data_IF_265963983897
#
_entry.id   IF_265963983897
#
_cell.length_a   1.000
_cell.length_b   1.000
_cell.length_c   1.000
_cell.angle_alpha   90.00
_cell.angle_beta   90.00
_cell.angle_gamma   90.00
#
_symmetry.space_group_name_H-M   'P 1'
#
loop_
_entity.id
_entity.type
_entity.pdbx_description
1 polymer ?
#
# COMPACT_ATOMS: atom_id res chain seq x y z
N UNK A 1 36.60 -49.54 -9.96
CA UNK A 1 35.96 -50.75 -10.35
C UNK A 1 34.33 -50.01 -10.38
N UNK A 2 33.60 -50.64 -11.62
CA UNK A 2 32.06 -50.07 -11.85
C UNK A 2 31.35 -50.52 -10.43
N UNK A 3 29.95 -49.85 -11.24
CA UNK A 3 28.58 -50.22 -10.67
C UNK A 3 28.26 -49.43 -9.79
N UNK A 4 26.64 -48.55 -9.52
CA UNK A 4 25.43 -48.99 -10.13
C UNK A 4 24.58 -48.48 -11.22
N UNK A 5 24.32 -48.22 -12.22
CA UNK A 5 22.92 -47.97 -12.97
C UNK A 5 21.31 -47.70 -12.00
N UNK A 6 21.05 -46.68 -11.72
CA UNK A 6 19.47 -46.18 -12.28
C UNK A 6 18.65 -46.33 -11.45
N UNK A 7 18.09 -45.17 -10.65
CA UNK A 7 16.57 -45.66 -10.82
C UNK A 7 15.54 -44.23 -10.70
N UNK A 8 14.99 -43.33 -11.69
CA UNK A 8 13.70 -42.17 -11.96
C UNK A 8 12.65 -43.37 -11.31
N UNK A 9 12.53 -42.64 -10.35
CA UNK A 9 11.42 -43.17 -9.37
C UNK A 9 10.31 -41.96 -9.60
N UNK A 10 9.54 -41.96 -11.12
CA UNK A 10 8.31 -40.91 -11.20
C UNK A 10 7.13 -41.88 -10.13
N UNK A 11 7.02 -40.73 -9.05
CA UNK A 11 6.15 -40.84 -7.88
C UNK A 11 4.89 -39.86 -8.21
N UNK A 12 3.59 -40.57 -9.09
CA UNK A 12 2.43 -39.93 -9.60
C UNK A 12 2.01 -38.84 -8.49
N UNK A 13 1.59 -37.76 -9.15
CA UNK A 13 0.56 -36.59 -8.17
C UNK A 13 -0.87 -36.90 -8.69
N UNK A 14 -1.46 -36.94 -7.32
CA UNK A 14 -2.70 -37.46 -7.48
C UNK A 14 -3.58 -36.34 -7.05
N UNK A 15 -4.24 -36.30 -8.41
CA UNK A 15 -4.53 -34.99 -8.48
C UNK A 15 -6.54 -35.15 -7.64
N UNK A 16 -7.18 -34.67 -6.31
CA UNK A 16 -8.24 -34.57 -5.98
C UNK A 16 -8.81 -33.63 -6.68
N UNK A 17 -10.11 -33.93 -8.00
CA UNK A 17 -10.91 -33.21 -8.27
C UNK A 17 -11.75 -33.50 -6.76
N UNK A 18 -12.20 -31.98 -6.44
CA UNK A 18 -13.95 -32.22 -5.68
C UNK A 18 -14.35 -31.42 -6.37
N UNK A 19 -15.81 -32.61 -6.46
CA UNK A 19 -16.96 -32.27 -7.51
C UNK A 19 -17.48 -31.03 -6.70
N UNK A 20 -17.34 -29.77 -6.84
CA UNK A 20 -18.21 -28.73 -5.96
C UNK A 20 -19.39 -28.47 -7.06
N UNK A 21 -21.02 -29.50 -6.42
CA UNK A 21 -22.01 -28.38 -6.90
C UNK A 21 -22.23 -27.01 -6.68
N UNK A 22 -22.37 -26.42 -7.06
CA UNK A 22 -23.12 -25.29 -7.17
C UNK A 22 -24.47 -25.06 -7.31
N UNK A 23 -25.21 -25.05 -6.19
CA UNK A 23 -26.33 -24.32 -6.30
C UNK A 23 -26.87 -23.24 -6.27
N UNK A 24 -27.41 -22.69 -7.47
CA UNK A 24 -27.67 -21.29 -7.76
C UNK A 24 -28.67 -21.27 -6.82
N UNK A 25 -28.99 -20.25 -5.86
CA UNK A 25 -29.74 -19.71 -5.02
C UNK A 25 -30.07 -18.51 -5.66
N UNK A 26 -31.38 -18.26 -6.45
CA UNK A 26 -32.15 -17.20 -6.45
C UNK A 26 -32.80 -16.23 -5.99
N UNK A 27 -31.63 -15.12 -5.42
CA UNK A 27 -32.19 -13.82 -4.66
C UNK A 27 -33.61 -13.62 -4.66
N UNK A 28 -34.41 -13.43 -4.47
CA UNK A 28 -35.81 -13.39 -3.93
C UNK A 28 -35.60 -11.99 -3.52
N UNK A 29 -36.32 -11.13 -4.41
CA UNK A 29 -36.44 -9.52 -4.52
C UNK A 29 -36.88 -9.20 -2.76
N UNK A 30 -36.23 -9.16 -1.98
CA UNK A 30 -37.01 -8.57 -0.86
C UNK A 30 -36.90 -7.01 -0.62
N UNK A 31 -37.63 -6.29 -1.32
CA UNK A 31 -37.29 -4.34 -1.06
C UNK A 31 -37.64 -4.35 0.53
N UNK A 32 -36.32 -4.24 1.36
CA UNK A 32 -36.49 -3.25 2.31
C UNK A 32 -34.69 -3.17 1.97
N UNK A 33 -35.09 -1.46 1.88
CA UNK A 33 -34.30 -0.57 1.90
C UNK A 33 -33.29 -0.45 3.17
N UNK A 34 -32.09 -0.90 3.05
CA UNK A 34 -30.73 -0.97 3.08
C UNK A 34 -29.99 0.09 2.55
N UNK A 35 -30.43 1.78 3.20
CA UNK A 35 -28.91 2.03 3.21
C UNK A 35 -27.77 1.11 3.65
N UNK A 36 -26.76 1.07 2.71
CA UNK A 36 -26.00 0.47 2.75
C UNK A 36 -24.89 1.67 3.07
N UNK A 37 -25.14 1.96 4.31
CA UNK A 37 -24.35 3.17 5.33
C UNK A 37 -22.62 1.80 5.47
N UNK A 38 -21.91 1.86 4.03
CA UNK A 38 -20.96 1.29 4.02
C UNK A 38 -20.19 2.65 5.01
N UNK A 39 -19.42 2.56 5.67
CA UNK A 39 -19.37 3.41 6.96
C UNK A 39 -17.35 2.65 6.42
N UNK A 40 -17.40 3.11 5.35
CA UNK A 40 -15.94 3.64 4.87
C UNK A 40 -15.90 4.92 5.93
N UNK A 41 -14.93 4.92 6.67
CA UNK A 41 -14.44 6.07 7.05
C UNK A 41 -14.24 7.09 5.81
N UNK A 42 -14.64 8.68 5.58
CA UNK A 42 -14.70 9.48 4.46
C UNK A 42 -13.36 9.63 4.55
N UNK A 43 -12.94 9.50 3.05
CA UNK A 43 -11.25 10.34 2.73
C UNK A 43 -11.51 11.71 3.14
N UNK A 44 -10.76 12.58 4.52
CA UNK A 44 -11.06 13.59 4.60
C UNK A 44 -9.48 14.08 4.28
N UNK A 45 -9.76 15.63 4.14
CA UNK A 45 -8.34 16.53 3.36
C UNK A 45 -7.88 16.73 4.56
N UNK A 46 -6.47 16.13 4.80
CA UNK A 46 -5.66 16.56 6.03
C UNK A 46 -5.62 18.10 6.02
N UNK A 47 -5.81 18.46 6.96
CA UNK A 47 -5.87 19.65 8.09
C UNK A 47 -4.08 19.93 7.68
N UNK A 48 -3.44 19.50 7.77
CA UNK A 48 -1.90 19.87 8.23
C UNK A 48 -1.24 19.39 7.06
N UNK A 49 -1.50 18.59 6.22
CA UNK A 49 -0.93 18.04 5.13
C UNK A 49 0.48 17.80 5.16
N UNK A 50 0.16 16.86 6.39
CA UNK A 50 1.54 15.88 7.12
C UNK A 50 0.99 14.24 7.31
N UNK A 51 1.95 13.82 6.56
CA UNK A 51 1.34 12.14 6.79
C UNK A 51 2.60 11.36 7.87
N UNK A 52 2.71 10.06 8.27
CA UNK A 52 3.59 9.53 8.58
C UNK A 52 4.39 8.33 8.26
N UNK A 53 5.53 8.88 8.44
CA UNK A 53 6.37 7.21 7.60
C UNK A 53 7.09 7.16 8.75
N UNK A 54 7.95 5.83 8.17
CA UNK A 54 8.71 5.13 9.26
C UNK A 54 9.97 4.97 8.77
N UNK A 55 11.29 5.39 9.54
CA UNK A 55 12.50 5.56 9.55
C UNK A 55 13.18 4.93 10.60
N UNK A 56 14.18 3.82 10.80
CA UNK A 56 14.86 3.47 11.78
C UNK A 56 14.13 3.02 12.67
N UNK A 57 12.99 2.42 12.88
CA UNK A 57 12.09 1.84 13.57
C UNK A 57 10.94 2.96 14.22
N UNK A 58 11.27 4.22 13.70
CA UNK A 58 10.57 5.49 14.35
C UNK A 58 9.56 6.04 13.56
N UNK A 59 8.34 6.66 14.21
CA UNK A 59 7.44 7.70 12.87
C UNK A 59 8.31 8.75 12.80
N UNK A 60 8.42 9.48 11.86
CA UNK A 60 8.80 10.48 11.46
C UNK A 60 7.47 11.37 10.48
N UNK A 61 7.29 12.46 10.77
CA UNK A 61 6.27 13.50 9.93
C UNK A 61 6.81 13.51 8.56
N UNK A 62 6.07 13.55 7.59
CA UNK A 62 6.53 14.45 6.81
C UNK A 62 5.38 15.00 5.86
N UNK A 63 6.21 16.00 5.01
CA UNK A 63 5.27 17.30 4.09
C UNK A 63 5.42 17.28 3.09
N UNK A 64 5.15 17.99 1.80
CA UNK A 64 5.24 18.55 0.60
C UNK A 64 5.35 20.36 1.07
N UNK A 65 5.86 20.61 0.04
CA UNK A 65 6.43 21.84 -0.54
C UNK A 65 5.67 22.16 -1.50
N UNK A 66 5.67 23.80 -1.90
CA UNK A 66 4.89 24.04 -2.88
C UNK A 66 5.41 23.82 -4.30
N UNK A 67 6.37 22.90 -4.35
CA UNK A 67 7.68 22.22 -5.54
C UNK A 67 7.22 21.17 -5.38
N UNK A 68 6.52 20.40 -4.74
CA UNK A 68 6.44 18.54 -4.56
C UNK A 68 7.55 18.23 -4.10
N UNK A 69 8.86 19.16 -2.79
CA UNK A 69 9.96 18.74 -2.44
C UNK A 69 9.52 18.00 -0.77
N UNK A 70 9.85 17.16 -0.92
CA UNK A 70 9.78 16.15 0.40
C UNK A 70 10.21 16.99 1.66
N UNK A 71 9.78 17.25 2.96
CA UNK A 71 10.13 17.57 4.16
C UNK A 71 9.96 16.74 4.98
N UNK A 72 10.73 16.50 6.24
CA UNK A 72 10.57 15.45 7.00
C UNK A 72 11.02 16.38 8.65
N UNK A 73 10.32 16.10 10.00
CA UNK A 73 10.29 16.43 10.80
C UNK A 73 9.94 15.51 11.78
N UNK A 74 11.14 15.48 13.44
CA UNK A 74 10.50 14.60 14.17
C UNK A 74 9.23 15.07 15.23
N UNK A 75 9.47 16.12 15.09
CA UNK A 75 8.51 17.11 15.98
C UNK A 75 7.37 17.62 15.12
N UNK A 76 7.07 17.34 14.62
CA UNK A 76 6.25 18.35 13.44
C UNK A 76 6.42 20.21 13.53
N UNK A 77 7.52 20.56 13.78
CA UNK A 77 7.71 21.89 14.27
C UNK A 77 8.74 22.85 13.26
N UNK A 78 10.08 21.40 13.47
CA UNK A 78 10.92 21.75 13.08
C UNK A 78 11.74 20.93 11.73
N UNK A 79 11.63 21.35 10.68
CA UNK A 79 11.32 20.84 8.94
C UNK A 79 12.70 20.56 8.19
N UNK A 80 13.09 19.31 7.71
CA UNK A 80 14.69 19.04 6.78
C UNK A 80 13.83 18.96 5.50
N UNK A 81 14.68 19.01 4.41
CA UNK A 81 14.16 18.51 3.17
C UNK A 81 14.97 17.38 3.27
N UNK A 82 13.91 15.68 2.94
CA UNK A 82 14.54 14.90 1.96
C UNK A 82 15.65 15.04 1.10
N UNK A 83 17.07 14.65 1.08
CA UNK A 83 17.23 14.86 -0.43
C UNK A 83 16.76 13.87 -1.25
N UNK A 84 16.62 12.84 -1.07
CA UNK A 84 16.48 11.87 -1.81
C UNK A 84 14.63 12.14 -2.43
N UNK A 85 13.96 12.62 -1.79
CA UNK A 85 12.53 12.95 -1.64
C UNK A 85 11.89 11.66 -1.12
N UNK A 86 12.16 10.62 -0.76
CA UNK A 86 11.50 9.45 -0.41
C UNK A 86 11.03 9.04 0.97
N UNK A 87 10.12 8.38 1.58
CA UNK A 87 10.07 8.47 2.77
C UNK A 87 9.32 6.42 2.54
N UNK A 88 9.36 5.93 3.96
CA UNK A 88 9.06 4.36 4.10
C UNK A 88 7.40 4.69 4.41
N UNK A 89 6.66 3.92 3.80
CA UNK A 89 5.12 3.35 4.52
C UNK A 89 5.64 2.40 5.85
N UNK A 90 4.55 1.98 6.09
CA UNK A 90 4.10 1.13 7.25
C UNK A 90 5.05 -0.08 7.26
N UNK A 91 4.80 -0.80 5.75
CA UNK A 91 5.86 -1.75 5.25
C UNK A 91 7.48 -1.85 5.31
N UNK A 92 7.78 -0.33 5.24
CA UNK A 92 8.93 -0.39 5.14
C UNK A 92 9.23 -0.25 3.42
N UNK A 93 8.47 -0.06 2.46
CA UNK A 93 8.39 0.11 1.40
C UNK A 93 8.81 1.89 1.01
N UNK A 94 10.10 1.84 0.11
CA UNK A 94 9.86 3.16 -0.10
C UNK A 94 9.44 3.95 -0.42
N UNK A 95 8.57 5.25 -0.49
CA UNK A 95 7.90 5.97 -1.64
C UNK A 95 8.40 7.23 -2.01
N UNK A 96 8.77 7.57 -3.50
CA UNK A 96 8.63 8.86 -3.51
C UNK A 96 7.60 9.53 -4.72
N UNK A 97 7.61 10.81 -5.24
CA UNK A 97 7.75 11.57 -6.00
C UNK A 97 8.10 10.95 -7.48
N UNK A 98 7.82 10.88 -8.53
CA UNK A 98 8.75 10.65 -9.80
C UNK A 98 7.80 10.57 -11.23
N UNK A 99 8.36 11.63 -11.59
CA UNK A 99 7.74 11.84 -13.43
C UNK A 99 6.09 11.95 -13.02
N UNK A 100 5.85 12.99 -12.22
CA UNK A 100 4.86 13.58 -11.41
C UNK A 100 3.72 12.13 -11.13
N UNK A 101 4.01 11.03 -10.72
CA UNK A 101 3.42 9.93 -10.11
C UNK A 101 3.88 9.49 -9.10
N UNK A 102 3.39 9.02 -8.10
CA UNK A 102 3.70 8.53 -6.69
C UNK A 102 3.93 6.98 -7.38
N UNK A 103 5.18 6.39 -6.71
CA UNK A 103 6.10 5.32 -6.74
C UNK A 103 6.32 4.88 -6.07
N UNK A 104 6.76 3.76 -5.48
CA UNK A 104 7.25 3.06 -4.20
C UNK A 104 7.82 1.99 -5.15
N UNK A 105 9.14 1.44 -3.82
CA UNK A 105 10.11 0.27 -3.84
C UNK A 105 10.19 -0.64 -2.92
N UNK A 106 10.35 -1.71 -3.07
CA UNK A 106 10.90 -2.40 -1.91
C UNK A 106 12.54 -2.60 -1.66
N UNK A 107 13.43 -2.18 -2.64
CA UNK A 107 14.45 -2.75 -2.89
C UNK A 107 15.39 -1.41 -3.09
N UNK A 108 14.88 -0.39 -3.20
CA UNK A 108 15.15 1.07 -3.70
C UNK A 108 15.49 1.43 -5.09
N UNK A 109 15.61 0.12 -5.96
CA UNK A 109 16.18 0.01 -7.14
C UNK A 109 14.75 0.08 -8.21
N UNK A 110 13.95 -0.75 -8.11
CA UNK A 110 12.54 -0.77 -9.03
C UNK A 110 12.30 -0.11 -8.34
N UNK A 111 11.13 0.70 -9.22
CA UNK A 111 10.08 1.26 -8.84
C UNK A 111 8.90 1.52 -9.69
N UNK A 112 7.42 0.85 -8.75
CA UNK A 112 6.50 1.03 -9.82
C UNK A 112 5.13 1.98 -9.10
N UNK A 113 4.75 2.27 -9.72
CA UNK A 113 3.55 3.20 -9.59
C UNK A 113 2.86 2.76 -8.75
N UNK A 114 2.44 3.63 -7.81
CA UNK A 114 1.13 2.79 -6.57
C UNK A 114 0.08 3.48 -6.78
N UNK A 115 -0.79 2.05 -6.73
CA UNK A 115 -2.22 1.88 -7.02
C UNK A 115 -2.57 2.85 -6.26
N UNK A 116 -3.57 3.67 -6.97
CA UNK A 116 -4.75 5.46 -6.85
C UNK A 116 -3.84 5.97 -6.32
N UNK A 117 -2.27 5.80 -5.84
CA UNK A 117 -1.75 6.81 -4.95
C UNK A 117 -1.66 6.66 -3.52
N UNK A 118 -2.26 5.83 -3.18
CA UNK A 118 -2.85 5.53 -1.75
C UNK A 118 -1.61 4.38 -0.65
N UNK A 119 -1.63 4.65 0.05
CA UNK A 119 -0.49 4.04 1.41
C UNK A 119 -0.66 4.06 2.50
N UNK A 120 -0.20 3.20 3.08
CA UNK A 120 -0.54 3.20 4.67
C UNK A 120 0.63 3.89 5.84
N UNK A 121 0.68 4.79 6.32
CA UNK A 121 1.82 5.54 7.02
C UNK A 121 2.05 4.52 8.22
N UNK A 122 3.11 5.05 9.10
CA UNK A 122 3.71 4.36 9.62
C UNK A 122 3.03 4.78 11.51
N UNK A 123 2.04 5.54 11.24
CA UNK A 123 0.73 5.66 12.21
C UNK A 123 -0.01 4.77 11.76
N UNK A 124 -0.47 3.96 11.42
CA UNK A 124 -1.39 2.80 10.61
C UNK A 124 -3.01 3.37 10.05
N UNK A 125 -2.54 4.84 9.88
CA UNK A 125 -3.34 5.65 9.14
C UNK A 125 -3.18 5.21 7.55
N UNK A 126 -4.33 5.41 6.59
CA UNK A 126 -4.45 5.22 5.04
C UNK A 126 -3.98 6.82 4.50
N UNK A 127 -3.29 7.01 4.01
CA UNK A 127 -2.94 8.32 3.41
C UNK A 127 -3.05 8.08 1.61
N UNK A 128 -3.54 9.09 0.94
CA UNK A 128 -3.73 9.18 -0.60
C UNK A 128 -2.97 10.74 -1.17
N UNK A 129 -2.71 10.86 -2.53
CA UNK A 129 -2.54 12.09 -3.10
C UNK A 129 -3.38 11.74 -4.01
N UNK A 130 -3.97 13.27 -4.32
CA UNK A 130 -4.93 13.37 -5.52
C UNK A 130 -3.99 13.88 -6.34
N UNK A 131 -4.38 14.26 -7.63
CA UNK A 131 -3.78 14.47 -9.03
C UNK A 131 -3.10 15.98 -8.79
N UNK A 132 -3.78 16.83 -8.07
CA UNK A 132 -2.94 18.33 -7.70
C UNK A 132 -2.23 18.52 -6.10
N UNK A 133 -1.55 16.64 -5.92
CA UNK A 133 -0.57 16.18 -4.54
C UNK A 133 -1.52 17.06 -3.12
N UNK A 134 -2.52 17.19 -3.10
CA UNK A 134 -3.44 17.43 -2.13
C UNK A 134 -3.27 15.70 -1.09
N UNK A 135 -3.15 15.78 0.20
CA UNK A 135 -3.56 14.87 0.90
C UNK A 135 -4.36 14.58 1.47
N UNK A 136 -5.11 13.36 1.52
CA UNK A 136 -6.00 12.71 2.21
C UNK A 136 -5.71 11.65 3.04
N UNK A 137 -6.37 11.88 4.05
CA UNK A 137 -6.18 10.48 5.04
C UNK A 137 -7.52 10.26 5.68
N UNK A 138 -7.85 8.62 5.81
CA UNK A 138 -8.87 7.87 6.19
C UNK A 138 -8.02 7.12 7.94
N UNK A 139 -8.66 7.07 8.55
CA UNK A 139 -8.46 6.67 10.09
C UNK A 139 -9.70 5.93 10.68
#
# INVERSE_FOLDING_TARGET
MSRSTGLIAAGTIMLLVANMTVNAATPTNITTGSTYVSTMADWAKSKTGTWAGAKEGKTLWYKLDKQAKVWWSEDGKKWAAVPDGAWADKAGKWLKIHDKKLVWSADGKEWSEVPEWKWEGADGKWYKFDSKWTLWVNE
#
